data_IF_794413402689
#
_entry.id   IF_794413402689
#
_cell.length_a   1.000
_cell.length_b   1.000
_cell.length_c   1.000
_cell.angle_alpha   90.00
_cell.angle_beta   90.00
_cell.angle_gamma   90.00
#
_symmetry.space_group_name_H-M   'P 1'
#
loop_
_entity.id
_entity.type
_entity.pdbx_description
1 polymer ?
#
# COMPACT_ATOMS: atom_id res chain seq x y z
N UNK A 1 19.86 10.07 60.99
CA UNK A 1 20.44 10.40 59.55
C UNK A 1 20.24 8.53 58.95
N UNK A 2 19.25 9.00 58.22
CA UNK A 2 19.41 7.69 57.04
C UNK A 2 20.46 8.03 55.64
N UNK A 3 21.43 7.02 55.43
CA UNK A 3 21.90 7.27 54.39
C UNK A 3 21.34 6.99 53.26
N UNK A 4 21.47 7.70 52.74
CA UNK A 4 21.11 8.00 50.68
C UNK A 4 22.21 6.67 50.32
N UNK A 5 21.69 5.72 49.66
CA UNK A 5 22.01 4.97 48.81
C UNK A 5 22.19 5.31 47.48
N UNK A 6 23.53 5.58 46.69
CA UNK A 6 23.39 5.77 45.24
C UNK A 6 24.21 4.60 44.45
N UNK A 7 23.15 4.76 43.13
CA UNK A 7 23.51 3.79 42.38
C UNK A 7 24.70 3.79 42.21
N UNK A 8 25.35 2.92 41.95
CA UNK A 8 27.00 2.83 41.34
C UNK A 8 26.88 2.89 39.87
N UNK A 9 28.39 3.48 39.55
CA UNK A 9 28.06 3.63 37.80
C UNK A 9 28.06 1.89 36.98
N UNK A 10 29.01 1.23 37.89
CA UNK A 10 29.01 -0.47 37.84
C UNK A 10 27.70 -0.36 37.43
N UNK A 11 26.82 -0.64 37.92
CA UNK A 11 25.35 -1.17 37.71
C UNK A 11 24.63 0.09 37.12
N UNK A 12 24.82 0.99 36.50
CA UNK A 12 24.38 1.78 35.46
C UNK A 12 24.53 1.14 34.54
N UNK A 13 26.08 0.92 34.20
CA UNK A 13 27.09 0.27 32.97
C UNK A 13 26.37 -1.28 32.33
N UNK A 14 26.19 -2.09 33.23
CA UNK A 14 25.65 -3.62 32.95
C UNK A 14 24.38 -3.43 32.44
N UNK A 15 23.29 -2.36 33.09
CA UNK A 15 22.14 -2.54 32.46
C UNK A 15 22.11 -1.67 30.90
N UNK A 16 22.69 -0.94 30.77
CA UNK A 16 23.34 -0.30 29.56
C UNK A 16 23.95 -1.04 28.59
N UNK A 17 24.18 -1.73 28.70
CA UNK A 17 25.46 -3.26 28.11
C UNK A 17 24.06 -4.25 27.72
N UNK A 18 23.15 -4.32 28.57
CA UNK A 18 22.00 -5.91 28.46
C UNK A 18 21.00 -4.51 27.59
N UNK A 19 20.42 -3.42 27.70
CA UNK A 19 19.30 -2.68 27.08
C UNK A 19 19.98 -2.81 25.77
N UNK A 20 21.38 -2.82 25.30
CA UNK A 20 22.05 -2.61 24.09
C UNK A 20 21.89 -3.69 23.25
N UNK A 21 21.94 -5.01 24.22
CA UNK A 21 22.10 -6.30 23.62
C UNK A 21 20.70 -6.82 22.88
N UNK A 22 19.80 -6.38 24.21
CA UNK A 22 18.28 -6.35 23.82
C UNK A 22 17.90 -6.11 22.36
N UNK A 23 18.41 -4.26 22.32
CA UNK A 23 17.73 -3.53 21.12
C UNK A 23 18.98 -4.32 20.10
N UNK A 24 19.77 -4.98 19.80
CA UNK A 24 20.64 -5.50 18.87
C UNK A 24 19.49 -6.51 17.99
N UNK A 25 19.05 -7.52 19.28
CA UNK A 25 18.57 -8.38 18.06
C UNK A 25 16.46 -7.78 18.14
N UNK A 26 16.03 -6.95 18.59
CA UNK A 26 14.69 -6.34 18.50
C UNK A 26 14.85 -5.56 17.07
N UNK A 27 15.47 -4.59 16.63
CA UNK A 27 15.54 -3.53 16.02
C UNK A 27 15.13 -4.23 14.64
N UNK A 28 16.24 -5.34 13.96
CA UNK A 28 15.91 -5.64 12.86
C UNK A 28 14.27 -6.50 12.92
N UNK A 29 13.79 -7.70 13.91
CA UNK A 29 12.98 -8.15 13.75
C UNK A 29 11.70 -7.18 13.45
N UNK A 30 11.78 -5.94 14.39
CA UNK A 30 10.90 -5.05 14.25
C UNK A 30 10.63 -4.17 12.77
N UNK A 31 11.67 -3.80 12.16
CA UNK A 31 11.73 -3.16 10.73
C UNK A 31 10.78 -4.32 9.76
N UNK A 32 11.07 -5.61 9.74
CA UNK A 32 11.07 -6.62 8.96
C UNK A 32 9.51 -6.95 9.44
N UNK A 33 8.83 -6.07 10.52
CA UNK A 33 7.36 -6.34 11.07
C UNK A 33 6.73 -5.21 9.90
N UNK A 34 7.44 -4.00 10.17
CA UNK A 34 6.99 -2.90 9.16
C UNK A 34 6.96 -2.94 8.26
N UNK A 35 7.93 -3.43 7.39
CA UNK A 35 8.08 -3.74 6.24
C UNK A 35 6.36 -4.23 5.78
N UNK A 36 6.06 -5.54 6.48
CA UNK A 36 5.00 -6.68 6.10
C UNK A 36 3.73 -5.76 6.35
N UNK A 37 3.63 -5.05 7.51
CA UNK A 37 2.27 -4.55 7.90
C UNK A 37 2.02 -3.37 6.11
N UNK A 38 3.38 -2.45 6.20
CA UNK A 38 3.22 -1.98 4.77
C UNK A 38 3.15 -2.80 3.80
N UNK A 39 3.46 -3.39 3.62
CA UNK A 39 2.72 -4.07 2.19
C UNK A 39 1.22 -5.38 2.39
N UNK A 40 1.27 -5.38 3.76
CA UNK A 40 -0.30 -5.39 3.95
C UNK A 40 -1.34 -4.31 3.58
N UNK A 41 -0.69 -3.14 3.56
CA UNK A 41 -2.05 -2.10 3.92
C UNK A 41 -2.24 -1.30 2.33
N UNK A 42 -1.12 -1.48 1.79
CA UNK A 42 -1.02 -1.65 0.33
C UNK A 42 -1.38 -2.47 -0.63
N UNK A 43 -1.25 -3.83 -0.37
CA UNK A 43 -2.32 -4.77 -0.65
C UNK A 43 -3.57 -4.41 -0.76
N UNK A 44 -4.49 -3.83 0.90
CA UNK A 44 -5.51 -3.95 0.52
C UNK A 44 -5.75 -2.41 -0.04
N UNK A 45 -5.17 -1.12 0.29
CA UNK A 45 -5.65 -0.31 -0.39
C UNK A 45 -5.68 -0.54 -1.85
N UNK A 46 -4.96 -1.27 -2.63
CA UNK A 46 -4.85 -1.77 -4.22
C UNK A 46 -6.13 -2.42 -4.50
N UNK A 47 -7.03 -3.35 -3.73
CA UNK A 47 -8.29 -3.72 -3.61
C UNK A 47 -9.40 -3.08 -3.70
N UNK A 48 -9.02 -1.88 -2.23
CA UNK A 48 -10.35 -0.24 -2.31
C UNK A 48 -10.47 -0.40 -3.61
N UNK A 49 -9.63 -0.04 -4.23
CA UNK A 49 -9.36 1.39 -5.30
C UNK A 49 -9.95 0.08 -6.11
N UNK A 50 -9.82 -0.86 -6.36
CA UNK A 50 -10.16 -2.08 -7.76
C UNK A 50 -12.01 -1.73 -7.60
N UNK A 51 -11.91 -2.10 -6.28
CA UNK A 51 -13.43 -1.98 -5.97
C UNK A 51 -14.05 -0.96 -6.07
N UNK A 52 -13.80 -0.32 -5.89
CA UNK A 52 -14.02 1.57 -6.13
C UNK A 52 -14.34 1.50 -7.84
N UNK A 53 -13.33 1.63 -8.16
CA UNK A 53 -13.19 1.28 -10.22
C UNK A 53 -14.29 0.58 -10.58
N UNK A 54 -14.39 -0.87 -10.07
CA UNK A 54 -15.33 -1.70 -10.80
C UNK A 54 -17.06 -0.93 -10.45
N UNK A 55 -16.88 -0.65 -9.06
CA UNK A 55 -18.34 0.17 -8.85
C UNK A 55 -18.78 1.37 -9.66
N UNK A 56 -17.64 2.40 -9.79
CA UNK A 56 -17.94 3.27 -10.63
C UNK A 56 -18.17 3.01 -12.03
N UNK A 57 -17.62 2.13 -12.32
CA UNK A 57 -17.75 1.60 -14.01
C UNK A 57 -19.32 1.06 -13.92
N UNK A 58 -19.56 -0.03 -13.11
CA UNK A 58 -20.77 -0.52 -13.47
C UNK A 58 -22.21 0.59 -12.89
N UNK A 59 -21.92 1.06 -11.67
CA UNK A 59 -22.91 2.51 -11.28
C UNK A 59 -23.07 3.58 -12.57
N UNK A 60 -22.38 3.87 -13.22
CA UNK A 60 -22.31 5.37 -13.69
C UNK A 60 -22.27 5.28 -15.46
N UNK A 61 -22.07 3.75 -15.92
CA UNK A 61 -22.35 3.30 -17.09
C UNK A 61 -21.74 4.66 -18.23
N UNK A 62 -20.33 4.85 -17.97
CA UNK A 62 -19.72 5.72 -18.38
C UNK A 62 -20.16 5.76 -20.43
N UNK A 63 -20.01 6.82 -20.96
CA UNK A 63 -19.57 6.85 -22.28
C UNK A 63 -18.52 6.31 -22.85
N UNK A 64 -17.52 7.36 -22.37
CA UNK A 64 -16.17 6.91 -22.57
C UNK A 64 -15.32 6.94 -21.00
N UNK A 65 -15.33 5.71 -20.55
CA UNK A 65 -14.40 5.39 -18.98
C UNK A 65 -13.12 5.98 -19.27
N UNK A 66 -12.59 6.11 -20.32
CA UNK A 66 -10.75 6.49 -20.66
C UNK A 66 -11.02 8.29 -20.53
N UNK A 67 -12.32 9.16 -20.21
CA UNK A 67 -12.15 10.71 -19.90
C UNK A 67 -13.10 11.05 -19.29
N UNK A 68 -13.88 10.17 -19.32
CA UNK A 68 -14.68 10.80 -17.91
C UNK A 68 -13.95 9.49 -16.32
N UNK A 69 -12.96 9.02 -16.35
CA UNK A 69 -12.17 8.72 -15.08
C UNK A 69 -11.29 9.82 -14.72
N UNK A 70 -11.48 10.33 -13.32
CA UNK A 70 -10.91 10.74 -12.42
C UNK A 70 -10.62 10.36 -11.17
N UNK A 71 -9.27 10.81 -10.58
CA UNK A 71 -9.59 10.06 -8.96
C UNK A 71 -10.07 11.33 -8.23
N UNK A 72 -11.01 12.17 -8.66
CA UNK A 72 -11.71 13.56 -8.11
C UNK A 72 -12.86 13.18 -8.44
N UNK A 73 -13.69 12.33 -9.48
CA UNK A 73 -14.38 11.69 -9.33
C UNK A 73 -14.98 10.59 -8.21
N UNK A 74 -14.13 9.67 -7.98
CA UNK A 74 -14.19 8.48 -6.93
C UNK A 74 -13.92 9.00 -5.61
N UNK A 75 -13.57 9.96 -5.70
CA UNK A 75 -13.94 10.95 -4.20
C UNK A 75 -14.91 11.56 -3.98
N UNK A 76 -15.47 12.38 -4.99
CA UNK A 76 -16.69 13.46 -4.68
C UNK A 76 -17.77 12.40 -4.71
N UNK A 77 -17.95 10.92 -5.66
CA UNK A 77 -18.92 10.01 -5.64
C UNK A 77 -18.70 9.64 -4.41
N UNK A 78 -18.30 9.76 -3.76
CA UNK A 78 -17.53 8.79 -2.66
C UNK A 78 -17.83 7.07 -2.72
N UNK A 79 -17.19 6.76 -3.75
CA UNK A 79 -16.53 5.30 -4.46
C UNK A 79 -15.84 5.11 -2.69
N UNK A 80 -14.81 5.65 -2.70
CA UNK A 80 -13.42 5.86 -1.32
C UNK A 80 -13.73 6.74 -1.13
N UNK A 81 -13.42 6.91 0.66
CA UNK A 81 -13.59 7.78 1.29
C UNK A 81 -12.30 8.43 1.56
N UNK A 82 -11.17 8.01 1.25
CA UNK A 82 -9.79 8.53 0.98
C UNK A 82 -8.82 7.87 -0.51
N UNK A 83 -8.47 8.78 -0.44
CA UNK A 83 -7.42 8.34 -1.67
C UNK A 83 -5.94 8.08 -1.08
N UNK A 84 -5.56 6.80 -1.33
CA UNK A 84 -4.28 6.36 -0.47
C UNK A 84 -3.10 7.22 -1.54
N UNK A 85 -2.22 7.29 -0.35
CA UNK A 85 -0.81 8.10 -1.01
C UNK A 85 -0.46 7.25 -2.20
N UNK A 86 0.81 8.03 -3.08
CA UNK A 86 1.51 7.17 -3.89
C UNK A 86 0.75 5.96 -4.83
N UNK A 87 -0.76 6.47 -5.03
CA UNK A 87 -1.58 5.15 -6.12
C UNK A 87 -1.98 6.24 -7.17
N UNK A 88 -1.90 5.40 -8.73
CA UNK A 88 -2.11 6.59 -9.80
C UNK A 88 -2.97 5.06 -10.44
N UNK A 89 -4.35 5.74 -11.08
CA UNK A 89 -5.16 4.74 -11.64
C UNK A 89 -4.65 5.80 -13.12
N UNK A 90 -4.84 4.73 -14.17
CA UNK A 90 -4.76 5.37 -15.73
C UNK A 90 -5.47 4.68 -16.41
N UNK A 91 -6.75 4.94 -16.46
CA UNK A 91 -7.81 4.23 -18.05
C UNK A 91 -7.06 3.97 -19.63
N UNK A 92 -6.96 3.00 -19.93
CA UNK A 92 -6.65 2.47 -21.17
C UNK A 92 -7.73 2.00 -22.14
N UNK A 93 -7.99 2.61 -22.98
CA UNK A 93 -9.10 1.73 -23.89
C UNK A 93 -8.41 0.85 -25.09
N UNK A 94 -8.87 -0.21 -24.86
CA UNK A 94 -8.87 -0.82 -26.13
C UNK A 94 -9.60 -0.77 -26.88
N UNK A 95 -9.88 -1.25 -28.21
CA UNK A 95 -10.81 -0.80 -29.62
C UNK A 95 -11.78 -1.88 -29.55
N UNK A 96 -11.98 -2.53 -28.49
CA UNK A 96 -12.99 -3.46 -28.59
C UNK A 96 -14.05 -3.26 -27.75
N UNK A 97 -14.20 -2.41 -26.78
CA UNK A 97 -15.19 -1.82 -25.50
C UNK A 97 -14.89 -2.24 -24.59
N UNK A 98 -13.42 -2.92 -24.15
CA UNK A 98 -12.82 -3.29 -23.25
C UNK A 98 -12.10 -2.24 -22.78
N UNK A 99 -12.09 -1.76 -21.01
CA UNK A 99 -11.25 -0.42 -20.84
C UNK A 99 -10.59 -1.55 -20.19
N UNK A 100 -8.79 -1.67 -19.91
CA UNK A 100 -8.38 -1.70 -19.04
C UNK A 100 -7.64 -0.84 -17.88
N UNK A 101 -7.82 -1.03 -16.51
CA UNK A 101 -7.51 -0.03 -15.54
C UNK A 101 -6.52 -0.45 -15.24
N UNK A 102 -5.21 0.62 -15.30
CA UNK A 102 -3.58 0.14 -14.57
C UNK A 102 -3.61 1.27 -13.46
N UNK A 103 -3.53 0.27 -12.35
CA UNK A 103 -3.41 0.97 -10.65
C UNK A 103 -1.85 0.67 -10.80
N UNK A 104 -0.89 2.07 -10.53
CA UNK A 104 0.28 2.20 -10.16
C UNK A 104 0.37 2.62 -9.06
N UNK A 105 1.49 1.89 -8.00
CA UNK A 105 1.94 2.42 -6.87
C UNK A 105 3.72 2.68 -6.88
N UNK A 106 3.51 4.35 -6.81
CA UNK A 106 4.88 4.99 -7.42
C UNK A 106 5.96 5.05 -6.02
N UNK A 107 5.32 4.75 -5.10
CA UNK A 107 6.64 4.88 -3.81
C UNK A 107 7.58 4.39 -3.83
N UNK A 108 7.82 2.87 -4.54
CA UNK A 108 8.68 2.21 -4.45
C UNK A 108 9.44 1.55 -2.66
N UNK A 109 8.81 1.86 -1.73
CA UNK A 109 9.64 1.47 -0.47
C UNK A 109 8.61 -0.28 -0.14
N UNK A 110 7.99 -0.73 -0.78
CA UNK A 110 7.48 -1.72 -0.54
C UNK A 110 7.82 -2.84 -2.10
N UNK A 111 8.18 -3.96 -1.85
CA UNK A 111 8.60 -5.02 -2.85
C UNK A 111 7.19 -5.54 -3.23
N UNK A 112 7.17 -6.19 -4.45
CA UNK A 112 6.69 -6.61 -5.46
C UNK A 112 6.39 -8.27 -4.67
N UNK A 113 7.10 -8.95 -4.10
CA UNK A 113 7.07 -10.44 -3.68
C UNK A 113 6.85 -10.06 -2.06
N UNK A 114 6.70 -9.00 -1.41
CA UNK A 114 5.63 -8.98 -0.17
C UNK A 114 4.48 -8.89 -0.48
N UNK A 115 4.10 -8.13 -1.70
CA UNK A 115 2.27 -7.83 -1.80
C UNK A 115 1.89 -9.06 -2.44
N UNK A 116 2.49 -9.41 -3.07
CA UNK A 116 2.21 -11.21 -3.46
C UNK A 116 2.20 -11.91 -2.26
N UNK A 117 2.69 -12.03 -1.67
CA UNK A 117 2.71 -12.86 -0.26
C UNK A 117 1.21 -11.77 0.64
N UNK A 118 0.88 -11.25 0.17
CA UNK A 118 -0.19 -10.09 1.34
C UNK A 118 -1.17 -11.10 0.47
N UNK A 119 -1.45 -11.88 -0.89
CA UNK A 119 -2.48 -12.12 -0.99
C UNK A 119 -3.46 -11.36 -2.61
N UNK A 120 -2.06 -10.37 -3.44
CA UNK A 120 -2.42 -9.94 -4.54
C UNK A 120 -1.64 -10.58 -6.00
N UNK A 121 -1.46 -11.50 -5.97
CA UNK A 121 -0.95 -12.59 -7.47
C UNK A 121 -0.84 -11.44 -8.50
N UNK A 122 -1.99 -10.79 -8.62
CA UNK A 122 -2.20 -9.90 -10.07
C UNK A 122 -1.53 -8.70 -9.45
N UNK A 123 -0.59 -8.34 -8.64
CA UNK A 123 0.16 -6.97 -8.97
C UNK A 123 1.18 -7.63 -9.38
N UNK A 124 1.52 -6.88 -10.69
CA UNK A 124 2.97 -7.00 -11.60
C UNK A 124 3.98 -5.92 -11.04
N UNK A 125 5.08 -6.72 -11.21
CA UNK A 125 6.31 -5.16 -11.25
C UNK A 125 6.44 -4.29 -12.62
N UNK A 126 5.93 -3.23 -12.81
CA UNK A 126 5.91 -2.21 -13.65
C UNK A 126 7.61 -1.39 -13.87
N UNK A 127 7.41 -1.17 -14.74
CA UNK A 127 9.16 0.15 -14.91
C UNK A 127 9.30 1.10 -14.00
N UNK A 128 10.22 0.69 -13.79
CA UNK A 128 10.96 1.55 -12.69
C UNK A 128 10.30 1.05 -10.88
N UNK A 129 10.53 -0.41 -10.69
CA UNK A 129 10.25 -1.04 -9.54
C UNK A 129 8.88 -0.55 -8.59
N UNK A 130 7.82 0.02 -9.60
CA UNK A 130 6.69 0.50 -9.71
C UNK A 130 5.87 -0.79 -9.31
N UNK A 131 4.85 -1.05 -8.77
CA UNK A 131 3.85 -1.67 -8.39
C UNK A 131 2.53 -1.63 -8.90
N UNK A 132 2.24 -2.67 -10.39
CA UNK A 132 1.08 -2.38 -11.05
C UNK A 132 0.22 -3.16 -11.08
N UNK A 133 -0.95 -2.69 -10.81
CA UNK A 133 -2.26 -3.59 -10.98
C UNK A 133 -3.03 -3.58 -12.53
N UNK A 134 -3.13 -3.90 -12.99
CA UNK A 134 -3.78 -4.32 -14.34
C UNK A 134 -5.05 -5.79 -14.46
N UNK A 135 -6.25 -4.40 -14.61
CA UNK A 135 -7.34 -5.15 -14.70
C UNK A 135 -8.58 -4.62 -15.99
N UNK A 136 -8.93 -5.64 -16.51
CA UNK A 136 -9.86 -5.43 -18.01
C UNK A 136 -11.26 -4.95 -17.12
N UNK A 137 -11.97 -4.18 -17.35
CA UNK A 137 -13.79 -4.09 -17.27
C UNK A 137 -13.68 -4.36 -19.17
N UNK A 138 -14.66 -5.04 -19.11
CA UNK A 138 -15.58 -4.79 -20.48
C UNK A 138 -17.34 -4.33 -20.43
N UNK A 139 -17.17 -3.45 -21.64
CA UNK A 139 -18.56 -2.69 -21.02
C UNK A 139 -19.74 -3.57 -21.58
N UNK A 140 -20.77 -3.49 -20.84
CA UNK A 140 -21.92 -4.59 -21.35
C UNK A 140 -23.37 -3.81 -21.78
N UNK A 141 -23.15 -2.52 -21.80
CA UNK A 141 -24.37 -1.29 -22.06
C UNK A 141 -24.11 -0.55 -23.62
#
# INVERSE_FOLDING_TARGET
MKMKKGFTLVELLIVLAVIAALLSVATPLALNAVKKAKASQVAQNFRAIKSAVENWFNTESPADPKTEFSKDTLLKKNYINTWPDGFEVTPEASNTGVYEFTIKYTKGDISLVDVEKSGMPEVDEGENNNLVLKFALQKWW
#
